data_IF_356792083545
#
_entry.id   IF_356792083545
#
_cell.length_a   1.000
_cell.length_b   1.000
_cell.length_c   1.000
_cell.angle_alpha   90.00
_cell.angle_beta   90.00
_cell.angle_gamma   90.00
#
_symmetry.space_group_name_H-M   'P 1'
#
loop_
_entity.id
_entity.type
_entity.pdbx_description
1 polymer ?
#
# COMPACT_ATOMS: atom_id res chain seq x y z
N UNK A 1 -16.53 65.78 15.69
CA UNK A 1 -15.19 67.19 15.56
C UNK A 1 -15.05 66.93 17.16
N UNK A 2 -13.85 67.40 17.89
CA UNK A 2 -12.76 67.15 16.53
C UNK A 2 -11.29 67.07 18.46
N UNK A 3 -10.06 66.21 18.27
CA UNK A 3 -9.33 66.66 18.81
C UNK A 3 -9.07 66.85 20.42
N UNK A 4 -8.06 66.24 21.01
CA UNK A 4 -7.56 66.37 22.28
C UNK A 4 -5.98 66.17 21.16
N UNK A 5 -5.05 67.10 21.25
CA UNK A 5 -3.76 67.00 21.05
C UNK A 5 -3.14 67.40 22.19
N UNK A 6 -1.46 66.85 22.67
CA UNK A 6 -0.14 67.63 23.38
C UNK A 6 -0.37 67.05 24.59
N UNK A 7 0.51 66.17 25.02
CA UNK A 7 1.23 66.26 26.25
C UNK A 7 2.16 67.42 27.00
N UNK A 8 2.36 67.47 28.10
CA UNK A 8 4.20 67.07 28.05
C UNK A 8 4.54 66.43 29.13
N UNK A 9 5.11 65.40 29.39
CA UNK A 9 6.53 65.63 29.92
C UNK A 9 7.18 65.42 31.51
N UNK A 10 8.02 64.61 31.92
CA UNK A 10 8.86 64.25 32.52
C UNK A 10 9.85 63.48 32.49
N UNK A 11 10.87 63.94 31.70
CA UNK A 11 12.62 63.66 32.40
C UNK A 11 12.45 62.98 33.47
N UNK A 12 13.93 63.06 33.64
CA UNK A 12 15.41 62.09 33.45
C UNK A 12 15.55 60.87 34.37
N UNK A 13 16.06 60.10 34.03
CA UNK A 13 17.90 59.43 34.63
C UNK A 13 17.89 58.66 34.19
N UNK A 14 19.05 58.45 33.51
CA UNK A 14 20.45 57.33 33.25
C UNK A 14 20.59 56.62 34.80
N UNK A 15 20.36 54.57 34.15
CA UNK A 15 21.46 54.12 34.98
C UNK A 15 21.92 52.91 33.77
N UNK A 16 23.07 52.85 33.22
CA UNK A 16 23.29 51.57 32.35
C UNK A 16 23.62 50.66 32.82
N UNK A 17 23.05 49.33 33.17
CA UNK A 17 23.59 48.26 32.98
C UNK A 17 23.30 47.21 32.18
N UNK A 18 24.46 47.08 31.45
CA UNK A 18 24.99 46.12 30.11
C UNK A 18 24.38 44.86 30.27
N UNK A 19 23.51 44.53 29.67
CA UNK A 19 23.41 42.54 29.78
C UNK A 19 23.11 42.13 28.68
N UNK A 20 23.69 41.78 27.33
CA UNK A 20 23.52 40.99 26.97
C UNK A 20 22.40 40.48 25.83
N UNK A 21 22.74 40.91 24.63
CA UNK A 21 21.68 41.02 23.24
C UNK A 21 21.90 39.93 22.83
N UNK A 22 21.13 38.61 23.52
CA UNK A 22 21.15 37.16 22.09
C UNK A 22 20.04 37.71 21.63
N UNK A 23 19.79 38.69 20.42
CA UNK A 23 19.18 38.53 19.27
C UNK A 23 19.07 37.25 18.86
N UNK A 24 18.56 36.15 19.21
CA UNK A 24 18.17 34.72 18.59
C UNK A 24 17.36 35.45 17.25
N UNK A 25 17.54 36.27 16.07
CA UNK A 25 16.96 36.02 15.04
C UNK A 25 16.80 34.39 14.58
N UNK A 26 15.67 34.31 14.63
CA UNK A 26 15.35 33.21 13.81
C UNK A 26 15.71 32.69 12.33
N UNK A 27 16.58 31.74 11.76
CA UNK A 27 16.71 31.76 10.60
C UNK A 27 15.58 31.99 9.68
N UNK A 28 15.46 32.65 8.48
CA UNK A 28 14.59 32.53 7.81
C UNK A 28 13.95 31.49 7.41
N UNK A 29 12.13 31.57 7.98
CA UNK A 29 11.04 30.65 8.00
C UNK A 29 11.24 29.89 6.57
N UNK A 30 12.21 28.07 6.94
CA UNK A 30 12.32 27.69 5.61
C UNK A 30 10.72 27.29 5.64
N UNK A 31 10.05 27.29 4.49
CA UNK A 31 8.61 26.48 4.05
C UNK A 31 8.43 25.24 5.09
N UNK A 32 7.35 25.04 5.44
CA UNK A 32 6.99 23.87 6.65
C UNK A 32 7.05 22.67 5.50
N UNK A 33 7.12 22.24 4.51
CA UNK A 33 7.46 21.66 3.55
C UNK A 33 8.94 21.23 3.58
N UNK A 34 9.72 22.44 3.69
CA UNK A 34 11.30 21.57 3.36
C UNK A 34 12.43 21.85 5.13
N UNK A 35 10.95 21.85 6.16
CA UNK A 35 11.37 21.59 7.55
C UNK A 35 11.94 20.20 7.90
N UNK A 36 12.76 19.90 8.63
CA UNK A 36 12.96 18.40 8.81
C UNK A 36 12.08 18.21 10.39
N UNK A 37 11.89 19.64 10.85
CA UNK A 37 11.16 19.06 12.32
C UNK A 37 9.85 19.47 12.24
N UNK A 38 8.85 18.87 11.16
CA UNK A 38 7.39 19.51 11.31
C UNK A 38 6.64 19.31 12.20
N UNK A 39 7.01 18.56 13.30
CA UNK A 39 6.54 18.04 14.76
C UNK A 39 6.46 19.56 15.73
N UNK A 40 7.70 19.52 15.60
CA UNK A 40 7.51 20.86 16.59
C UNK A 40 7.01 22.00 16.23
N UNK A 41 7.22 22.18 15.03
CA UNK A 41 6.17 23.44 14.63
C UNK A 41 4.71 23.51 14.76
N UNK A 42 4.17 22.25 14.66
CA UNK A 42 2.46 21.80 14.48
C UNK A 42 2.52 22.03 16.26
N UNK A 43 3.49 22.10 17.00
CA UNK A 43 2.87 21.64 18.63
C UNK A 43 1.88 22.52 19.02
N UNK A 44 2.17 23.90 19.00
CA UNK A 44 1.13 25.39 19.59
C UNK A 44 -0.48 24.37 18.76
N UNK A 45 -0.31 23.33 17.32
CA UNK A 45 -1.83 23.50 17.02
C UNK A 45 -2.31 21.84 17.89
N UNK A 46 -1.38 21.01 18.07
CA UNK A 46 -1.63 19.84 18.73
C UNK A 46 -2.44 20.00 20.36
N UNK A 47 -2.41 21.30 20.99
CA UNK A 47 -2.83 21.25 21.89
C UNK A 47 -4.42 21.76 21.80
N UNK A 48 -5.06 21.98 20.55
CA UNK A 48 -6.34 22.18 19.85
C UNK A 48 -7.23 21.08 20.07
N UNK A 49 -8.41 21.07 20.81
CA UNK A 49 -9.44 20.15 20.29
C UNK A 49 -9.48 19.58 18.66
N UNK A 50 -9.70 18.14 18.88
CA UNK A 50 -9.60 17.16 18.05
C UNK A 50 -10.75 17.80 16.62
N UNK A 51 -12.03 18.27 17.37
CA UNK A 51 -13.19 18.87 16.13
C UNK A 51 -12.73 20.12 15.83
N UNK A 52 -11.62 20.70 16.38
CA UNK A 52 -11.67 22.47 15.91
C UNK A 52 -10.43 22.25 14.86
N UNK A 53 -9.59 21.35 15.29
CA UNK A 53 -8.47 20.65 13.96
C UNK A 53 -9.16 20.35 12.88
N UNK A 54 -10.57 19.43 12.60
CA UNK A 54 -10.85 18.49 11.77
C UNK A 54 -12.05 19.86 11.01
N UNK A 55 -12.65 20.63 11.83
CA UNK A 55 -12.96 21.61 11.26
C UNK A 55 -12.22 22.67 10.69
N UNK A 56 -11.15 23.43 11.15
CA UNK A 56 -10.27 24.17 10.83
C UNK A 56 -9.77 23.69 9.42
N UNK A 57 -9.03 22.56 9.18
CA UNK A 57 -8.98 21.28 7.83
C UNK A 57 -9.84 21.19 6.88
N UNK A 58 -11.32 21.19 7.29
CA UNK A 58 -12.26 21.09 6.02
C UNK A 58 -12.16 22.56 5.58
N UNK A 59 -12.26 24.19 6.45
CA UNK A 59 -12.65 24.85 6.06
C UNK A 59 -11.17 25.08 4.48
N UNK A 60 -10.01 25.33 5.41
CA UNK A 60 -8.79 25.20 4.34
C UNK A 60 -8.82 24.31 3.49
N UNK A 61 -9.32 23.09 3.21
CA UNK A 61 -10.16 22.32 1.85
C UNK A 61 -11.13 22.86 0.86
N UNK A 62 -11.61 23.31 1.62
CA UNK A 62 -12.86 23.99 0.51
C UNK A 62 -12.07 25.68 -0.16
N UNK A 63 -11.79 26.13 0.82
CA UNK A 63 -10.79 27.49 0.51
C UNK A 63 -9.75 27.10 -0.96
N UNK A 64 -9.29 26.05 -1.00
CA UNK A 64 -8.15 25.32 -1.59
C UNK A 64 -9.26 24.75 -2.99
N UNK A 65 -9.93 24.93 -3.14
CA UNK A 65 -11.44 23.53 -4.07
C UNK A 65 -10.97 22.07 -3.98
N UNK A 66 -10.33 22.04 -2.84
CA UNK A 66 -10.64 20.56 -2.61
C UNK A 66 -11.34 20.14 -1.89
N UNK A 67 -12.40 19.99 -2.74
CA UNK A 67 -13.98 19.48 -2.11
C UNK A 67 -14.51 18.47 -1.94
N UNK A 68 -13.72 17.32 -2.02
CA UNK A 68 -13.45 15.68 -2.58
C UNK A 68 -12.58 15.81 -0.99
N UNK A 69 -11.63 15.91 -0.82
CA UNK A 69 -10.83 15.89 0.48
C UNK A 69 -11.93 16.03 1.98
N UNK A 70 -12.02 17.89 1.79
CA UNK A 70 -13.11 18.22 2.26
C UNK A 70 -14.76 17.05 2.86
N UNK A 71 -14.65 16.75 2.10
CA UNK A 71 -15.76 15.64 2.57
C UNK A 71 -15.60 14.73 3.04
N UNK A 72 -14.38 13.90 3.16
CA UNK A 72 -13.82 13.03 3.42
C UNK A 72 -13.16 13.21 4.83
N UNK A 73 -12.89 14.37 5.61
CA UNK A 73 -12.67 14.97 6.52
C UNK A 73 -13.34 14.92 7.29
N UNK A 74 -14.47 15.47 6.74
CA UNK A 74 -16.27 15.34 7.29
C UNK A 74 -16.51 14.60 7.62
N UNK A 75 -16.70 13.10 6.75
CA UNK A 75 -17.09 12.08 7.20
C UNK A 75 -16.31 11.13 8.32
N UNK A 76 -15.30 11.25 8.07
CA UNK A 76 -14.26 10.61 9.20
C UNK A 76 -14.06 11.27 10.38
N UNK A 77 -14.29 12.92 10.89
CA UNK A 77 -14.71 13.34 11.76
C UNK A 77 -16.16 13.02 12.50
N UNK A 78 -17.07 13.14 11.61
CA UNK A 78 -18.95 13.61 12.35
C UNK A 78 -19.26 11.87 12.44
N UNK A 79 -18.15 10.98 11.89
CA UNK A 79 -18.63 9.01 12.09
C UNK A 79 -18.13 8.26 13.14
N UNK A 80 -18.43 7.56 13.45
CA UNK A 80 -18.27 6.57 14.25
C UNK A 80 -16.48 5.99 14.43
N UNK A 81 -15.99 5.83 15.08
CA UNK A 81 -14.78 5.56 14.94
C UNK A 81 -14.41 3.76 13.88
N UNK A 82 -15.47 3.02 13.73
CA UNK A 82 -15.50 1.94 12.87
C UNK A 82 -15.65 2.58 11.10
N UNK A 83 -15.74 4.12 10.60
CA UNK A 83 -16.34 4.41 9.29
C UNK A 83 -14.90 4.16 8.84
N UNK A 84 -13.91 4.96 9.83
CA UNK A 84 -12.38 4.72 8.96
C UNK A 84 -12.01 3.69 8.88
N UNK A 85 -12.48 2.46 9.58
CA UNK A 85 -12.06 1.53 9.70
C UNK A 85 -13.06 0.29 8.01
N UNK A 86 -14.36 0.68 7.78
CA UNK A 86 -14.78 0.69 6.53
C UNK A 86 -14.48 0.71 5.77
N UNK A 87 -13.86 2.29 5.52
CA UNK A 87 -13.42 2.99 4.40
C UNK A 87 -11.87 2.68 3.81
N UNK A 88 -11.03 1.69 5.53
CA UNK A 88 -9.38 1.56 4.80
C UNK A 88 -9.65 -0.10 4.35
N UNK A 89 -10.76 -0.83 5.49
CA UNK A 89 -11.08 -2.21 4.56
C UNK A 89 -11.46 -2.26 2.96
N UNK A 90 -12.37 -1.86 2.31
CA UNK A 90 -12.69 -1.27 1.09
C UNK A 90 -11.54 -0.95 0.54
N UNK A 91 -11.11 0.05 0.64
CA UNK A 91 -9.35 0.75 -0.61
C UNK A 91 -8.69 -0.63 -0.20
N UNK A 92 -8.77 -1.13 1.01
CA UNK A 92 -7.79 -2.58 0.43
C UNK A 92 -8.05 -3.72 -0.15
N UNK A 93 -9.39 -4.11 0.03
CA UNK A 93 -10.35 -5.03 -0.78
C UNK A 93 -10.29 -4.58 -2.57
N UNK A 94 -10.15 -2.92 -2.61
CA UNK A 94 -10.00 -2.67 -4.06
C UNK A 94 -8.43 -3.18 -4.69
N UNK A 95 -7.68 -2.48 -3.70
CA UNK A 95 -6.01 -2.67 -3.29
C UNK A 95 -5.32 -3.75 -3.95
N UNK A 96 -6.49 -5.29 -3.00
CA UNK A 96 -6.13 -6.35 -3.07
C UNK A 96 -6.41 -7.13 -4.91
N UNK A 97 -4.84 -7.23 -5.27
CA UNK A 97 -4.70 -7.56 -6.82
C UNK A 97 -5.75 -9.18 -6.24
N UNK A 98 -6.39 -9.63 -7.96
CA UNK A 98 -6.77 -10.94 -7.27
C UNK A 98 -5.45 -12.10 -7.62
N UNK A 99 -5.30 -13.17 -6.56
CA UNK A 99 -4.11 -13.93 -6.68
C UNK A 99 -3.93 -14.77 -7.73
N UNK A 100 -2.93 -14.46 -8.91
CA UNK A 100 -2.81 -15.55 -10.02
C UNK A 100 -2.40 -16.91 -9.13
N UNK A 101 -3.11 -18.11 -9.93
CA UNK A 101 -3.21 -19.29 -9.61
C UNK A 101 -1.93 -19.64 -9.49
N UNK A 102 -1.06 -20.53 -8.58
CA UNK A 102 0.34 -20.74 -8.38
C UNK A 102 0.19 -21.74 -10.17
N UNK A 103 1.60 -22.20 -10.33
CA UNK A 103 1.45 -23.18 -11.65
C UNK A 103 0.90 -24.22 -11.27
N UNK A 104 0.86 -24.68 -10.38
CA UNK A 104 0.77 -26.33 -9.89
C UNK A 104 -0.79 -26.10 -9.63
N UNK A 105 -1.05 -25.41 -9.34
CA UNK A 105 -2.62 -25.13 -9.00
C UNK A 105 -3.56 -25.12 -10.31
N UNK A 106 -2.98 -24.41 -11.07
CA UNK A 106 -3.55 -24.38 -12.15
C UNK A 106 -3.67 -25.62 -13.30
N UNK A 107 -2.06 -26.45 -13.24
CA UNK A 107 -1.93 -27.74 -13.60
C UNK A 107 -3.21 -29.05 -13.24
N UNK A 108 -3.20 -28.53 -11.53
CA UNK A 108 -4.72 -29.61 -11.13
C UNK A 108 -5.68 -29.10 -11.89
N UNK A 109 -6.03 -27.78 -11.79
CA UNK A 109 -7.29 -27.61 -12.14
C UNK A 109 -7.39 -28.25 -13.74
N UNK A 110 -6.01 -28.02 -14.85
CA UNK A 110 -6.41 -28.52 -15.85
C UNK A 110 -6.71 -30.25 -16.04
N UNK A 111 -6.17 -30.99 -15.19
CA UNK A 111 -6.02 -32.14 -15.07
C UNK A 111 -6.80 -32.74 -14.42
N UNK A 112 -7.67 -32.00 -13.29
CA UNK A 112 -9.26 -32.61 -12.55
C UNK A 112 -10.38 -32.73 -13.69
N UNK A 113 -10.32 -31.77 -14.57
CA UNK A 113 -11.14 -31.37 -15.04
C UNK A 113 -11.02 -31.72 -16.91
N UNK A 114 -9.91 -32.22 -17.11
CA UNK A 114 -9.65 -32.75 -18.59
C UNK A 114 -9.27 -32.09 -19.29
N UNK A 115 -9.07 -30.50 -19.54
CA UNK A 115 -9.00 -29.56 -19.98
C UNK A 115 -7.43 -29.35 -21.19
N UNK A 116 -8.16 -29.90 -22.81
CA UNK A 116 -7.02 -29.50 -23.31
C UNK A 116 -5.99 -28.15 -23.33
N UNK A 117 -4.79 -27.87 -23.78
CA UNK A 117 -3.64 -27.13 -23.54
C UNK A 117 -4.51 -25.39 -24.11
N UNK A 118 -5.15 -25.58 -25.19
CA UNK A 118 -6.36 -25.07 -26.25
C UNK A 118 -7.21 -24.37 -25.31
N UNK A 119 -8.68 -24.91 -24.89
CA UNK A 119 -9.48 -24.60 -23.33
C UNK A 119 -9.30 -24.01 -22.72
N UNK A 120 -7.87 -24.42 -21.89
CA UNK A 120 -7.29 -23.52 -20.81
C UNK A 120 -6.97 -21.90 -21.28
N UNK A 121 -6.36 -22.22 -22.37
CA UNK A 121 -5.68 -21.19 -23.15
C UNK A 121 -7.03 -20.13 -23.71
N UNK A 122 -8.49 -20.42 -23.84
CA UNK A 122 -8.88 -20.18 -24.06
C UNK A 122 -9.81 -19.08 -22.69
N UNK A 123 -9.92 -20.23 -21.70
CA UNK A 123 -10.53 -20.17 -20.58
C UNK A 123 -9.58 -18.61 -19.75
N UNK A 124 -8.45 -18.46 -19.91
CA UNK A 124 -7.34 -17.70 -19.53
C UNK A 124 -7.97 -16.11 -20.39
N UNK A 125 -7.66 -16.16 -21.63
CA UNK A 125 -8.10 -15.54 -22.37
C UNK A 125 -9.39 -14.33 -22.37
N UNK A 126 -10.51 -15.36 -22.27
CA UNK A 126 -11.76 -14.62 -21.92
C UNK A 126 -11.51 -14.53 -20.18
N UNK A 127 -10.93 -14.53 -18.65
CA UNK A 127 -10.71 -13.62 -17.94
C UNK A 127 -9.49 -12.29 -18.47
N UNK A 128 -9.00 -12.79 -18.81
CA UNK A 128 -7.57 -11.75 -19.36
C UNK A 128 -8.84 -10.87 -20.21
N UNK A 129 -9.28 -11.28 -20.98
CA UNK A 129 -10.86 -9.88 -21.75
C UNK A 129 -11.00 -9.51 -20.38
N UNK A 130 -11.44 -9.81 -19.64
CA UNK A 130 -12.41 -9.53 -18.24
C UNK A 130 -11.23 -8.49 -17.22
N UNK A 131 -9.96 -8.08 -17.40
CA UNK A 131 -9.24 -7.30 -16.80
C UNK A 131 -8.78 -8.45 -15.49
N UNK A 132 -8.85 -9.53 -15.29
CA UNK A 132 -8.83 -10.78 -14.66
C UNK A 132 -7.39 -11.60 -15.02
N UNK A 133 -6.44 -11.25 -14.11
CA UNK A 133 -5.04 -11.97 -14.45
C UNK A 133 -5.29 -13.31 -13.31
N UNK A 134 -6.37 -14.18 -13.01
CA UNK A 134 -6.06 -15.13 -12.30
C UNK A 134 -5.56 -15.98 -13.02
N UNK A 135 -5.81 -16.46 -14.18
CA UNK A 135 -4.84 -17.85 -14.65
C UNK A 135 -3.39 -17.75 -15.34
N UNK A 136 -2.27 -18.58 -14.97
CA UNK A 136 -1.03 -18.93 -14.73
C UNK A 136 -0.96 -19.07 -16.48
N UNK A 137 -0.02 -18.34 -17.01
CA UNK A 137 0.36 -18.23 -18.06
C UNK A 137 1.06 -19.87 -18.22
N UNK A 138 0.81 -20.36 -19.53
CA UNK A 138 0.22 -22.03 -19.83
C UNK A 138 2.38 -22.21 -19.79
N UNK A 139 3.01 -21.45 -19.82
CA UNK A 139 4.78 -22.58 -19.93
C UNK A 139 4.93 -22.48 -19.02
N UNK A 140 4.38 -21.75 -17.60
CA UNK A 140 4.51 -21.80 -16.51
C UNK A 140 4.08 -23.15 -15.90
N UNK A 141 2.34 -23.33 -16.25
CA UNK A 141 2.09 -24.93 -16.10
C UNK A 141 2.77 -26.02 -16.71
N UNK A 142 3.44 -25.48 -18.29
CA UNK A 142 4.22 -26.73 -18.55
C UNK A 142 5.73 -26.97 -18.16
N UNK A 143 6.33 -26.09 -17.32
CA UNK A 143 7.34 -26.14 -16.29
C UNK A 143 6.55 -27.07 -15.13
N UNK A 144 5.45 -26.67 -14.49
CA UNK A 144 5.04 -27.77 -13.75
C UNK A 144 5.45 -29.04 -13.60
N UNK A 145 4.60 -29.29 -15.01
CA UNK A 145 4.23 -30.56 -15.29
C UNK A 145 5.31 -31.01 -15.90
N UNK A 146 6.44 -30.32 -16.54
CA UNK A 146 7.42 -31.16 -16.81
C UNK A 146 8.63 -31.80 -15.36
N UNK A 147 8.32 -30.98 -14.38
CA UNK A 147 8.80 -31.89 -12.80
C UNK A 147 8.05 -32.65 -12.43
N UNK A 148 6.74 -32.94 -13.04
CA UNK A 148 5.90 -33.95 -12.47
C UNK A 148 6.71 -35.92 -13.07
N UNK A 149 7.70 -35.11 -14.08
CA UNK A 149 8.00 -36.73 -14.64
C UNK A 149 9.53 -37.16 -14.46
N UNK A 150 9.95 -38.11 -14.05
CA UNK A 150 10.78 -38.65 -13.85
C UNK A 150 12.17 -38.98 -14.55
N UNK A 151 13.29 -38.68 -14.28
CA UNK A 151 14.56 -38.37 -14.93
C UNK A 151 14.53 -39.86 -15.43
N UNK A 152 15.65 -39.68 -16.44
CA UNK A 152 16.24 -40.94 -17.00
C UNK A 152 15.20 -41.63 -17.87
N UNK A 153 14.62 -41.22 -18.39
CA UNK A 153 13.45 -42.27 -18.96
C UNK A 153 13.83 -42.56 -20.77
N UNK A 154 14.29 -43.49 -20.77
CA UNK A 154 14.83 -44.07 -22.33
C UNK A 154 13.65 -44.58 -23.46
N UNK A 155 13.66 -43.74 -24.23
CA UNK A 155 12.46 -44.24 -25.36
C UNK A 155 13.29 -44.47 -26.40
N UNK A 156 12.73 -45.95 -26.93
CA UNK A 156 12.85 -46.63 -28.12
C UNK A 156 12.03 -46.25 -29.24
N UNK A 157 12.09 -47.02 -30.25
CA UNK A 157 10.90 -47.14 -31.33
C UNK A 157 9.53 -47.98 -30.64
N UNK A 158 10.22 -49.16 -29.88
CA UNK A 158 9.45 -50.50 -29.42
C UNK A 158 9.65 -50.40 -28.02
N UNK A 159 10.01 -49.69 -27.11
CA UNK A 159 10.19 -49.55 -25.56
C UNK A 159 10.19 -48.47 -24.87
N UNK A 160 9.71 -48.24 -23.63
CA UNK A 160 10.26 -47.28 -23.09
C UNK A 160 10.40 -47.75 -21.61
N UNK A 161 11.59 -47.30 -20.90
CA UNK A 161 12.34 -48.02 -20.03
C UNK A 161 12.74 -46.92 -19.11
N UNK A 162 12.62 -47.44 -17.57
CA UNK A 162 12.51 -46.57 -16.49
C UNK A 162 13.33 -47.34 -15.48
N UNK A 163 14.33 -46.88 -14.84
CA UNK A 163 14.60 -48.00 -13.60
C UNK A 163 13.43 -48.25 -12.39
N UNK A 164 13.15 -49.00 -12.14
CA UNK A 164 12.20 -48.53 -10.77
C UNK A 164 12.45 -48.07 -9.44
N UNK A 165 14.02 -48.03 -9.46
CA UNK A 165 14.18 -47.02 -8.38
C UNK A 165 14.38 -45.66 -8.29
N UNK A 166 14.30 -45.11 -9.92
CA UNK A 166 14.25 -43.69 -9.92
C UNK A 166 12.67 -43.47 -9.77
N UNK A 167 12.02 -44.18 -10.24
CA UNK A 167 10.37 -43.75 -10.33
C UNK A 167 10.15 -43.56 -9.13
N UNK A 168 10.65 -44.79 -7.90
CA UNK A 168 10.26 -44.89 -6.62
C UNK A 168 10.70 -43.11 -6.12
N UNK A 169 12.11 -43.11 -5.93
CA UNK A 169 12.97 -41.95 -5.08
C UNK A 169 12.30 -41.11 -5.76
N UNK A 170 11.99 -40.86 -7.01
CA UNK A 170 10.80 -39.00 -7.82
C UNK A 170 9.68 -39.09 -7.39
N UNK A 171 9.10 -39.81 -6.78
CA UNK A 171 7.20 -40.46 -6.13
C UNK A 171 7.97 -39.54 -5.09
N UNK A 172 8.82 -40.37 -3.97
CA UNK A 172 9.16 -39.95 -2.93
C UNK A 172 9.77 -38.55 -2.27
N UNK A 173 10.44 -37.91 -3.20
CA UNK A 173 10.80 -36.64 -3.43
C UNK A 173 9.78 -36.03 -3.95
N UNK A 174 8.62 -35.92 -4.48
CA UNK A 174 7.40 -35.25 -4.64
C UNK A 174 6.29 -35.02 -3.73
N UNK A 175 6.52 -36.53 -3.21
CA UNK A 175 5.09 -36.53 -1.97
C UNK A 175 5.74 -35.44 -0.67
N UNK A 176 7.05 -35.69 -0.24
CA UNK A 176 7.42 -35.14 0.66
C UNK A 176 7.69 -33.07 0.71
N UNK A 177 8.24 -33.32 -1.02
CA UNK A 177 8.13 -31.46 -1.15
C UNK A 177 6.56 -30.84 -0.98
N UNK A 178 5.77 -31.96 -1.42
CA UNK A 178 4.00 -31.60 -1.25
C UNK A 178 4.00 -31.44 -0.12
N UNK A 179 4.05 -32.19 1.29
CA UNK A 179 3.80 -31.82 3.12
C UNK A 179 4.86 -30.98 3.36
N UNK A 180 5.70 -30.45 2.50
CA UNK A 180 6.57 -29.20 3.30
C UNK A 180 6.67 -28.04 2.61
N UNK A 181 5.86 -27.97 1.57
CA UNK A 181 5.42 -26.55 1.14
C UNK A 181 3.89 -26.34 1.36
N UNK A 182 3.29 -26.81 1.92
CA UNK A 182 1.61 -26.47 2.06
C UNK A 182 1.57 -26.27 3.77
#
# INVERSE_FOLDING_TARGET
MARNIFSPACEISSGVDEGSLHHQSWPANKSFDACSSKANKVQHLVQSAIEELSTATEIQLRKQGKRDSAAIIKELSAASPNRGTTIKKARMSFLQKPATLLPEQALVLMVDNGLSTRQYQRIREQAENLNCKMYTPYHKVKEAKQLCYPHSISVTETSAEITLQTLVDHNVSRICHIEFCY
#
